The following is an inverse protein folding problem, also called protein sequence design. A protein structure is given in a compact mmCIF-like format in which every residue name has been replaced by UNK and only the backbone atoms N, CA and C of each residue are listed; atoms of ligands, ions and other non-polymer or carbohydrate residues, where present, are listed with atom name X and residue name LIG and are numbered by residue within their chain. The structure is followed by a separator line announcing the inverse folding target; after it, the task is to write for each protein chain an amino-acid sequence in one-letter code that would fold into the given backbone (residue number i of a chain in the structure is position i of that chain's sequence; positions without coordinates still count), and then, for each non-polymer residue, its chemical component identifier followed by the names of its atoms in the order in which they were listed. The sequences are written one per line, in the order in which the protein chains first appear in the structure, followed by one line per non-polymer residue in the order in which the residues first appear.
data_IF_682370883272
#
_entry.id   IF_682370883272
#
_cell.length_a   1.000
_cell.length_b   1.000
_cell.length_c   1.000
_cell.angle_alpha   90.00
_cell.angle_beta   90.00
_cell.angle_gamma   90.00
#
_symmetry.space_group_name_H-M   'P 1'
#
loop_
_entity.id
_entity.type
_entity.pdbx_description
1 polymer ?
#
# COMPACT_ATOMS: atom_id res chain seq x y z
N UNK A 1 8.14 -12.09 7.73
CA UNK A 1 7.16 -11.24 9.31
C UNK A 1 6.07 -12.28 9.45
N UNK A 2 5.64 -11.77 10.86
CA UNK A 2 4.41 -12.14 11.40
C UNK A 2 3.17 -11.76 10.96
N UNK A 3 2.00 -12.35 10.70
CA UNK A 3 1.05 -12.34 10.14
C UNK A 3 0.07 -11.16 10.96
N UNK A 4 0.29 -11.15 12.33
CA UNK A 4 -0.07 -10.10 13.48
C UNK A 4 0.43 -8.62 13.24
N UNK A 5 1.72 -8.84 12.50
CA UNK A 5 2.49 -7.43 12.49
C UNK A 5 2.15 -6.89 11.30
N UNK A 6 1.86 -7.93 10.43
CA UNK A 6 1.36 -7.35 9.13
C UNK A 6 0.06 -6.65 8.91
N UNK A 7 -1.06 -7.27 10.20
CA UNK A 7 -2.05 -6.95 10.02
C UNK A 7 -2.44 -5.09 10.50
N UNK A 8 -1.35 -5.06 11.77
CA UNK A 8 -1.15 -4.26 12.40
C UNK A 8 -0.26 -2.96 11.67
N UNK A 9 0.01 -3.68 10.55
CA UNK A 9 0.45 -2.41 9.79
C UNK A 9 -0.23 -1.91 8.55
N UNK A 10 -0.64 -2.91 7.85
CA UNK A 10 -1.46 -2.07 7.35
C UNK A 10 -2.76 -1.78 7.59
N UNK A 11 -3.54 -1.60 9.09
CA UNK A 11 -4.74 -0.75 10.00
C UNK A 11 -3.54 0.49 9.70
N UNK A 12 -2.50 0.43 9.86
CA UNK A 12 -1.87 2.06 9.91
C UNK A 12 -2.37 2.84 8.71
N UNK A 13 -1.53 2.04 7.91
CA UNK A 13 -1.54 2.43 6.35
C UNK A 13 -3.21 2.65 6.04
N UNK A 14 -4.36 1.91 6.30
CA UNK A 14 -5.65 2.26 6.09
C UNK A 14 -5.73 3.53 6.53
N UNK A 15 -5.73 3.79 7.78
CA UNK A 15 -6.12 5.22 8.64
C UNK A 15 -5.42 6.02 7.95
N UNK A 16 -4.18 6.32 7.68
CA UNK A 16 -3.12 7.38 6.90
C UNK A 16 -3.90 7.42 5.45
N UNK A 17 -4.05 6.35 4.97
CA UNK A 17 -4.89 6.52 3.58
C UNK A 17 -6.44 7.37 3.58
N UNK A 18 -7.10 6.78 4.22
CA UNK A 18 -8.42 7.80 4.89
C UNK A 18 -8.11 9.09 4.86
N UNK A 19 -7.32 9.89 5.57
CA UNK A 19 -6.75 11.07 5.96
C UNK A 19 -6.52 11.30 5.02
N UNK A 20 -5.84 11.41 4.01
CA UNK A 20 -5.52 11.96 2.53
C UNK A 20 -6.63 11.36 1.69
N UNK A 21 -7.63 10.79 2.02
CA UNK A 21 -8.81 10.69 0.84
C UNK A 21 -8.26 10.04 -0.62
N UNK A 22 -7.40 8.81 -0.92
CA UNK A 22 -7.31 8.32 -1.75
C UNK A 22 -8.14 7.04 -2.22
N UNK A 23 -8.44 6.67 -3.41
CA UNK A 23 -9.21 6.04 -3.94
C UNK A 23 -8.97 4.58 -3.66
N UNK A 24 -8.74 4.02 -3.31
CA UNK A 24 -7.59 2.82 -3.25
C UNK A 24 -6.33 2.14 -3.05
N UNK A 25 -6.02 1.21 -1.52
CA UNK A 25 -4.61 0.51 -1.80
C UNK A 25 -4.40 -0.36 -1.93
N UNK A 26 -3.21 -1.40 -3.10
CA UNK A 26 -3.40 -2.71 -2.81
C UNK A 26 -2.42 -3.07 -2.09
N UNK A 27 -2.49 -4.14 -1.59
CA UNK A 27 -1.10 -5.19 -1.57
C UNK A 27 -0.56 -6.19 -2.45
N UNK A 28 0.82 -5.98 -2.66
CA UNK A 28 1.51 -6.40 -3.21
C UNK A 28 2.27 -7.46 -3.09
N UNK A 29 3.27 -8.32 -4.20
CA UNK A 29 4.42 -8.62 -3.79
C UNK A 29 4.75 -9.66 -2.70
N UNK A 30 6.21 -9.98 -2.10
CA UNK A 30 6.12 -10.94 -0.90
C UNK A 30 5.18 -10.77 0.31
N UNK A 31 4.62 -9.73 1.26
CA UNK A 31 3.48 -10.15 1.75
C UNK A 31 2.47 -10.47 1.32
N UNK A 32 1.87 -10.72 -0.04
CA UNK A 32 1.18 -11.70 -0.69
C UNK A 32 1.43 -12.58 -0.82
N UNK A 33 2.50 -13.11 -0.90
CA UNK A 33 2.92 -14.47 -1.56
C UNK A 33 3.23 -15.11 -0.19
N UNK A 34 3.89 -14.73 0.74
CA UNK A 34 4.45 -15.71 1.73
C UNK A 34 4.67 -14.36 3.10
N UNK A 35 4.12 -14.16 3.43
CA UNK A 35 4.22 -13.12 4.45
C UNK A 35 4.98 -13.79 5.31
N UNK A 36 5.06 -14.73 5.86
CA UNK A 36 6.33 -15.34 6.76
C UNK A 36 7.94 -15.21 6.57
N UNK A 37 8.10 -15.62 4.90
CA UNK A 37 9.07 -15.13 4.93
C UNK A 37 9.67 -13.60 4.36
N UNK A 38 8.28 -12.58 3.84
CA UNK A 38 8.70 -11.45 3.26
C UNK A 38 9.17 -10.52 4.49
N UNK A 39 10.19 -9.10 4.38
CA UNK A 39 10.59 -8.25 4.63
C UNK A 39 10.48 -6.73 4.85
N UNK A 40 9.81 -6.88 3.79
CA UNK A 40 8.95 -5.83 3.35
C UNK A 40 7.79 -5.87 2.86
N UNK A 41 7.07 -4.34 2.90
CA UNK A 41 5.35 -4.55 2.51
C UNK A 41 5.50 -3.95 1.25
N UNK A 42 5.05 -3.98 0.08
CA UNK A 42 4.50 -3.38 -1.08
C UNK A 42 3.50 -3.14 -1.42
N UNK A 43 3.03 -1.74 -1.30
CA UNK A 43 1.85 -1.31 -1.31
C UNK A 43 1.42 -0.32 -2.98
N UNK A 44 0.57 -0.63 -3.72
CA UNK A 44 -0.02 0.30 -4.28
C UNK A 44 -1.04 1.27 -4.24
N UNK A 45 -0.76 3.08 -4.57
CA UNK A 45 -1.88 3.66 -4.18
C UNK A 45 -2.68 3.97 -5.37
N UNK A 46 -3.91 4.20 -5.54
CA UNK A 46 -4.50 4.42 -6.42
C UNK A 46 -5.23 5.97 -5.85
N UNK A 47 -5.57 6.95 -7.03
CA UNK A 47 -6.17 8.38 -6.44
C UNK A 47 -5.26 9.21 -5.66
N UNK A 48 -4.22 9.07 -5.44
CA UNK A 48 -3.25 10.19 -4.48
C UNK A 48 -2.84 11.36 -5.68
N UNK A 49 -2.66 12.82 -5.24
CA UNK A 49 -2.48 13.95 -5.74
C UNK A 49 -0.97 13.78 -6.10
N UNK A 50 -0.24 13.97 -7.15
CA UNK A 50 1.13 14.29 -7.21
C UNK A 50 1.71 15.04 -6.00
N UNK A 51 1.35 16.00 -5.89
CA UNK A 51 1.99 17.02 -4.68
C UNK A 51 1.97 16.35 -3.57
N UNK A 52 0.96 15.64 -3.19
CA UNK A 52 0.57 14.69 -1.83
C UNK A 52 1.48 13.39 -1.60
N UNK A 53 1.80 13.08 -2.41
CA UNK A 53 2.62 11.66 -2.90
C UNK A 53 3.65 11.67 -1.62
N UNK A 54 4.74 12.24 -1.47
CA UNK A 54 5.97 12.11 -0.97
C UNK A 54 5.06 12.19 0.63
N UNK A 55 4.02 13.60 0.66
CA UNK A 55 4.06 13.96 2.18
C UNK A 55 2.87 12.06 2.62
N UNK A 56 2.03 11.36 1.94
CA UNK A 56 1.82 10.64 1.76
C UNK A 56 2.94 9.18 2.55
N UNK A 57 3.79 9.33 1.83
CA UNK A 57 4.66 7.96 2.13
C UNK A 57 5.28 8.37 3.21
N UNK A 58 5.95 9.84 3.59
CA UNK A 58 6.59 9.81 4.16
C UNK A 58 5.66 10.29 5.91
N UNK A 59 4.39 10.23 5.97
CA UNK A 59 3.56 9.66 6.49
C UNK A 59 3.23 8.20 7.44
N UNK A 60 3.08 7.07 6.39
CA UNK A 60 3.32 5.81 6.21
C UNK A 60 4.95 5.32 6.19
N UNK A 61 6.14 6.07 6.50
CA UNK A 61 7.04 5.48 6.76
C UNK A 61 7.64 5.74 8.16
N UNK A 62 6.86 7.24 8.77
CA UNK A 62 6.77 7.06 10.35
C UNK A 62 6.04 6.43 10.98
N UNK A 63 5.07 5.96 10.37
CA UNK A 63 3.97 5.09 11.56
C UNK A 63 4.37 3.57 11.16
N UNK A 64 4.82 3.44 10.51
CA UNK A 64 5.28 1.79 10.53
C UNK A 64 6.76 1.57 10.81
N UNK A 65 6.59 0.43 11.45
CA UNK A 65 7.92 0.04 11.87
C UNK A 65 9.08 -1.20 11.06
N UNK A 66 7.97 -1.68 9.97
CA UNK A 66 8.38 -2.35 8.68
C UNK A 66 8.45 -1.12 7.52
N UNK A 67 9.66 -1.81 6.69
CA UNK A 67 9.74 -0.91 5.28
C UNK A 67 8.78 -1.11 4.29
N UNK A 68 7.60 0.20 4.26
CA UNK A 68 6.78 0.13 2.95
C UNK A 68 8.03 0.50 1.84
N UNK A 69 7.00 -0.01 0.91
CA UNK A 69 7.56 0.17 -0.92
C UNK A 69 6.28 0.76 -1.36
N UNK A 70 6.02 2.17 -1.70
CA UNK A 70 4.85 2.81 -2.19
C UNK A 70 5.23 3.33 -3.56
N UNK A 71 4.08 2.57 -4.43
CA UNK A 71 4.19 3.14 -5.85
C UNK A 71 2.42 3.64 -5.86
N UNK A 72 2.90 4.55 -6.85
CA UNK A 72 1.25 5.18 -7.30
C UNK A 72 1.22 4.35 -8.97
N UNK A 73 -0.32 4.00 -8.50
CA UNK A 73 -0.83 2.76 -9.52
C UNK A 73 -1.04 3.42 -11.21
N UNK A 74 -1.24 5.17 -10.76
CA UNK A 74 -1.51 5.64 -11.79
C UNK A 74 -0.34 6.26 -13.03
N UNK A 75 0.74 5.82 -11.93
CA UNK A 75 2.11 6.27 -12.90
C UNK A 75 3.53 5.06 -13.08
N UNK A 76 2.65 3.83 -13.31
CA UNK A 76 3.58 2.50 -13.50
C UNK A 76 3.01 2.35 -14.58
N UNK A 77 4.14 1.89 -15.40
CA UNK A 77 3.95 1.14 -16.49
C UNK A 77 2.45 -0.02 -16.66
N UNK A 78 2.22 0.29 -17.87
CA UNK A 78 0.75 -0.88 -18.17
C UNK A 78 0.46 -2.32 -17.12
N UNK A 79 1.82 -2.96 -17.76
CA UNK A 79 1.70 -4.61 -17.63
C UNK A 79 1.71 -4.72 -16.23
N UNK A 80 2.52 -3.95 -15.60
CA UNK A 80 2.72 -3.99 -14.19
C UNK A 80 1.48 -3.21 -13.21
N UNK A 81 0.86 -2.58 -13.66
CA UNK A 81 -0.43 -1.98 -12.81
C UNK A 81 -1.29 -3.05 -13.32
N UNK A 82 -1.62 -3.77 -14.56
CA UNK A 82 -2.43 -4.38 -15.09
C UNK A 82 -2.23 -5.91 -13.96
N UNK A 83 -0.89 -6.40 -13.47
CA UNK A 83 -0.41 -7.10 -12.59
C UNK A 83 -1.19 -7.34 -11.33
N UNK A 84 -1.16 -5.95 -10.67
CA UNK A 84 -1.18 -5.76 -9.67
C UNK A 84 -2.93 -5.35 -9.38
N UNK A 85 -3.48 -4.46 -10.12
CA UNK A 85 -5.00 -4.84 -10.17
C UNK A 85 -5.75 -6.73 -10.34
N UNK A 86 -5.10 -7.36 -10.95
CA UNK A 86 -5.42 -8.12 -11.03
C UNK A 86 -4.97 -9.58 -10.28
N UNK A 87 -3.75 -9.65 -9.47
CA UNK A 87 -3.71 -10.34 -8.24
C UNK A 87 -3.13 -9.24 -7.35
N UNK A 88 -3.04 -8.29 -6.69
CA UNK A 88 -3.59 -7.39 -5.79
C UNK A 88 -4.27 -8.02 -4.73
N UNK A 89 -3.96 -7.44 -3.69
CA UNK A 89 -5.24 -7.40 -2.26
C UNK A 89 -5.85 -6.19 -1.82
N UNK A 90 -7.09 -5.58 -1.79
CA UNK A 90 -7.32 -4.48 -1.91
C UNK A 90 -7.61 -4.14 -0.29
N UNK A 91 -6.52 -3.25 -0.07
CA UNK A 91 -6.41 -3.18 1.47
C UNK A 91 -7.19 -1.92 2.28
N UNK A 92 -7.53 -0.98 1.47
CA UNK A 92 -8.12 0.07 1.86
C UNK A 92 -9.11 0.49 0.04
N UNK A 93 -10.34 0.65 0.67
CA UNK A 93 -10.95 1.45 -0.24
C UNK A 93 -11.75 2.58 0.40
N UNK A 94 -11.97 3.45 -0.44
CA UNK A 94 -12.76 4.74 -0.20
C UNK A 94 -13.58 4.38 -0.22
N UNK A 95 -15.26 4.56 0.65
CA UNK A 95 -16.40 4.49 0.64
C UNK A 95 -16.83 5.88 -0.29
N UNK A 96 -18.31 5.27 -1.14
CA UNK A 96 -18.80 6.47 -2.31
C UNK A 96 -19.41 7.40 -1.46
#
# INVERSE_FOLDING_TARGET
MRKEVLDNELAKIEKISKEFGVKKVFLFGSCLESVETANDIDIAVEGIKAKDFFKYYGRISMATDNEVDLVDLDDIREHFQKRILTKGRIIYERAV
#
